data_IF_134029390146
#
_entry.id   IF_134029390146
#
_cell.length_a   1.000
_cell.length_b   1.000
_cell.length_c   1.000
_cell.angle_alpha   90.00
_cell.angle_beta   90.00
_cell.angle_gamma   90.00
#
_symmetry.space_group_name_H-M   'P 1'
#
loop_
_entity.id
_entity.type
_entity.pdbx_description
1 polymer ?
#
# COMPACT_ATOMS: atom_id res chain seq x y z
N UNK A 1 4.08 -28.33 14.04
CA UNK A 1 4.75 -27.31 13.65
C UNK A 1 4.12 -27.39 11.81
N UNK A 2 4.74 -28.95 11.58
CA UNK A 2 4.51 -29.24 9.88
C UNK A 2 3.23 -29.27 9.63
N UNK A 3 1.96 -29.46 10.29
CA UNK A 3 0.71 -29.27 10.09
C UNK A 3 0.63 -28.57 8.98
N UNK A 4 0.78 -27.14 9.64
CA UNK A 4 0.22 -25.48 9.07
C UNK A 4 0.63 -25.12 8.06
N UNK A 5 1.89 -25.92 7.44
CA UNK A 5 3.12 -25.31 6.52
C UNK A 5 2.99 -26.27 4.81
N UNK A 6 1.36 -26.69 4.66
CA UNK A 6 0.46 -27.63 3.68
C UNK A 6 -0.83 -26.70 3.23
N UNK A 7 -0.78 -25.92 4.19
CA UNK A 7 -2.47 -24.94 3.20
C UNK A 7 -1.82 -23.91 2.61
N UNK A 8 -2.12 -24.76 0.98
CA UNK A 8 -2.08 -23.55 0.09
C UNK A 8 -2.04 -21.67 0.60
N UNK A 9 -3.33 -21.81 1.28
CA UNK A 9 -4.00 -20.74 1.40
C UNK A 9 -3.38 -19.30 2.76
N UNK A 10 -2.12 -20.40 3.41
CA UNK A 10 -1.65 -19.68 4.20
C UNK A 10 0.02 -19.20 3.62
N UNK A 11 0.13 -20.12 2.56
CA UNK A 11 1.20 -19.69 1.66
C UNK A 11 1.01 -18.26 0.76
N UNK A 12 0.01 -18.55 0.54
CA UNK A 12 -0.47 -17.31 -0.78
C UNK A 12 -1.02 -15.53 0.84
N UNK A 13 -1.30 -15.97 1.57
CA UNK A 13 -1.25 -15.00 2.56
C UNK A 13 0.38 -14.65 3.00
N UNK A 14 1.02 -15.55 3.05
CA UNK A 14 2.56 -15.30 3.69
C UNK A 14 3.29 -14.37 2.39
N UNK A 15 3.08 -14.72 1.10
CA UNK A 15 3.54 -14.08 -0.23
C UNK A 15 2.95 -12.86 -0.39
N UNK A 16 1.70 -12.47 -0.08
CA UNK A 16 1.33 -11.46 -0.16
C UNK A 16 1.56 -10.28 1.39
N UNK A 17 1.97 -11.24 2.34
CA UNK A 17 2.43 -9.72 3.36
C UNK A 17 3.75 -9.71 2.85
N UNK A 18 4.46 -11.26 2.03
CA UNK A 18 6.07 -10.10 1.81
C UNK A 18 6.03 -9.65 1.18
N UNK A 19 4.86 -9.49 -0.48
CA UNK A 19 4.80 -8.74 -1.35
C UNK A 19 4.61 -6.93 -1.32
N UNK A 20 3.24 -6.96 0.13
CA UNK A 20 3.02 -5.64 0.03
C UNK A 20 3.64 -4.70 1.59
N UNK A 21 4.29 -5.40 2.09
CA UNK A 21 4.56 -5.04 3.17
C UNK A 21 6.24 -4.88 3.57
N UNK A 22 6.74 -4.23 4.44
CA UNK A 22 8.63 -3.91 4.39
C UNK A 22 8.37 -5.44 5.53
N UNK A 23 7.60 -6.50 5.99
CA UNK A 23 7.67 -7.12 6.94
C UNK A 23 8.65 -8.34 6.72
N UNK A 24 10.14 -8.25 7.44
CA UNK A 24 10.97 -9.36 6.88
C UNK A 24 10.30 -10.70 7.09
N UNK A 25 10.33 -11.49 5.99
CA UNK A 25 9.40 -12.48 5.80
C UNK A 25 10.27 -13.35 5.15
N UNK A 26 11.23 -14.57 6.08
CA UNK A 26 11.79 -15.58 5.70
C UNK A 26 11.13 -16.76 4.78
N UNK A 27 10.85 -16.42 3.33
CA UNK A 27 9.78 -17.36 2.57
C UNK A 27 10.66 -19.25 2.33
N UNK A 28 11.95 -19.31 2.37
CA UNK A 28 12.42 -20.19 2.81
C UNK A 28 11.89 -21.35 3.91
N UNK A 29 11.55 -20.76 5.06
CA UNK A 29 11.12 -21.93 5.93
C UNK A 29 9.64 -21.95 5.99
N UNK A 30 8.79 -21.76 5.20
CA UNK A 30 7.58 -21.65 4.68
C UNK A 30 7.47 -22.58 3.23
N UNK A 31 8.20 -22.97 2.10
CA UNK A 31 8.09 -23.19 0.95
C UNK A 31 9.94 -23.33 0.24
N UNK A 32 9.83 -23.86 0.10
CA UNK A 32 11.09 -24.45 -1.53
C UNK A 32 10.39 -23.65 -2.64
N UNK A 33 9.49 -23.80 -3.43
CA UNK A 33 9.26 -23.19 -4.56
C UNK A 33 9.13 -21.93 -4.66
N UNK A 34 9.11 -20.95 -5.31
CA UNK A 34 9.04 -19.38 -5.50
C UNK A 34 7.12 -18.96 -5.10
N UNK A 35 7.24 -17.99 -4.49
CA UNK A 35 5.91 -17.44 -4.09
C UNK A 35 5.07 -17.45 -5.53
N UNK A 36 3.52 -17.33 -5.80
CA UNK A 36 2.69 -17.21 -6.73
C UNK A 36 1.71 -15.98 -6.14
N UNK A 37 2.20 -14.89 -7.07
CA UNK A 37 1.43 -14.14 -7.03
C UNK A 37 -0.49 -13.57 -7.30
N UNK A 38 -0.02 -14.65 -8.88
CA UNK A 38 -1.34 -15.02 -9.40
C UNK A 38 -2.28 -15.77 -8.43
N UNK A 39 -1.84 -16.71 -8.09
CA UNK A 39 -2.62 -17.41 -7.19
C UNK A 39 -3.10 -16.83 -5.22
N UNK A 40 -2.03 -16.24 -5.05
CA UNK A 40 -2.17 -15.39 -4.11
C UNK A 40 -3.24 -13.94 -4.08
N UNK A 41 -3.63 -13.88 -5.40
CA UNK A 41 -4.26 -12.25 -5.83
C UNK A 41 -5.93 -11.97 -4.81
N UNK A 42 -6.37 -13.17 -4.14
CA UNK A 42 -7.28 -13.41 -3.59
C UNK A 42 -7.48 -12.75 -1.82
N UNK A 43 -5.83 -12.88 -1.25
CA UNK A 43 -5.68 -12.40 -0.16
C UNK A 43 -5.08 -10.93 -0.06
N UNK A 44 -4.88 -10.05 -1.27
CA UNK A 44 -4.66 -8.75 -1.73
C UNK A 44 -5.82 -8.04 -0.43
N UNK A 45 -6.75 -7.80 -0.78
CA UNK A 45 -7.98 -7.61 0.12
C UNK A 45 -7.61 -7.37 1.47
N UNK A 46 -7.41 -8.60 1.84
CA UNK A 46 -6.89 -8.97 3.27
C UNK A 46 -5.82 -8.30 3.77
N UNK A 47 -4.97 -8.38 2.90
CA UNK A 47 -3.82 -7.78 3.50
C UNK A 47 -3.79 -6.25 3.57
N UNK A 48 -4.50 -4.85 2.38
CA UNK A 48 -4.65 -3.78 2.34
C UNK A 48 -5.57 -3.48 3.64
N UNK A 49 -6.59 -4.31 4.11
CA UNK A 49 -7.57 -4.02 5.14
C UNK A 49 -6.91 -4.97 6.41
N UNK A 50 -5.84 -5.13 7.06
CA UNK A 50 -4.57 -5.52 8.13
C UNK A 50 -3.83 -4.38 8.07
N UNK A 51 -3.83 -3.50 6.99
CA UNK A 51 -2.60 -2.20 7.07
C UNK A 51 -3.46 -1.30 7.44
N UNK A 52 -4.40 -1.48 6.79
CA UNK A 52 -5.89 -0.16 7.26
C UNK A 52 -5.89 -0.42 8.78
N UNK A 53 -6.44 -1.53 9.20
CA UNK A 53 -6.47 -1.65 10.67
C UNK A 53 -5.27 -1.15 11.30
N UNK A 54 -3.92 -1.64 11.08
CA UNK A 54 -2.70 -0.96 11.88
C UNK A 54 -2.50 0.51 12.15
N UNK A 55 -2.52 0.96 10.96
CA UNK A 55 -2.44 2.42 10.64
C UNK A 55 -3.72 3.08 11.24
N UNK A 56 -4.92 2.85 11.36
CA UNK A 56 -6.28 3.09 11.72
C UNK A 56 -5.91 3.33 13.50
N UNK A 57 -5.70 1.91 14.30
CA UNK A 57 -4.94 1.67 15.49
C UNK A 57 -4.16 2.51 16.04
N UNK A 58 -3.22 3.08 15.37
CA UNK A 58 -2.14 3.60 15.10
C UNK A 58 -2.03 5.58 15.18
N UNK A 59 -2.90 5.61 14.48
CA UNK A 59 -4.01 6.99 14.79
C UNK A 59 -4.63 7.07 15.92
N UNK A 60 -5.57 6.31 16.11
CA UNK A 60 -6.29 6.14 17.29
C UNK A 60 -5.39 6.09 18.67
N UNK A 61 -4.46 5.82 18.79
CA UNK A 61 -3.09 5.81 19.66
C UNK A 61 -2.99 7.13 19.56
N UNK A 62 -2.30 8.02 18.47
CA UNK A 62 -2.07 9.41 18.80
C UNK A 62 -2.88 10.04 19.34
N UNK A 63 -4.61 10.19 18.88
CA UNK A 63 -5.31 10.73 19.43
C UNK A 63 -5.78 10.50 21.02
N UNK A 64 -5.46 8.88 21.61
CA UNK A 64 -5.53 9.05 22.69
C UNK A 64 -4.36 9.97 23.59
N UNK A 65 -3.38 9.84 23.44
CA UNK A 65 -2.26 10.74 23.78
C UNK A 65 -2.42 12.40 23.63
N UNK A 66 -3.66 13.28 23.36
CA UNK A 66 -3.96 14.40 23.20
C UNK A 66 -3.52 14.92 21.82
N UNK A 67 -2.89 14.21 20.72
CA UNK A 67 -2.56 15.20 19.31
C UNK A 67 -3.19 15.11 19.20
N UNK A 68 -3.11 16.51 18.44
CA UNK A 68 -4.34 17.07 17.56
C UNK A 68 -5.25 15.94 15.92
N UNK A 69 -5.91 15.94 15.91
CA UNK A 69 -6.66 14.76 14.61
C UNK A 69 -6.04 15.42 13.57
N UNK A 70 -5.72 16.16 12.97
CA UNK A 70 -4.57 16.69 11.65
C UNK A 70 -3.30 15.89 12.32
N UNK A 71 -2.38 15.73 12.84
CA UNK A 71 -1.04 15.17 13.52
C UNK A 71 -1.21 14.15 13.65
N UNK A 72 -2.37 13.54 14.01
CA UNK A 72 -2.62 11.56 14.01
C UNK A 72 -3.14 11.20 12.57
N UNK A 73 -3.33 11.86 11.72
CA UNK A 73 -3.73 11.28 10.70
C UNK A 73 -2.76 11.19 9.39
N UNK A 74 -1.63 12.55 10.05
CA UNK A 74 -0.36 12.25 9.25
C UNK A 74 0.43 11.29 9.36
N UNK A 75 0.58 10.99 10.69
CA UNK A 75 1.18 10.10 11.43
C UNK A 75 0.58 8.63 10.80
N UNK A 76 -0.39 8.62 11.12
CA UNK A 76 -1.45 7.03 10.71
C UNK A 76 -0.86 6.55 9.19
N UNK A 77 -1.21 7.87 8.09
CA UNK A 77 -0.80 7.76 7.00
C UNK A 77 0.47 8.34 6.24
N UNK A 78 1.16 8.26 7.25
CA UNK A 78 3.24 8.13 7.14
C UNK A 78 2.89 6.47 7.62
N UNK A 79 2.97 6.03 8.57
CA UNK A 79 2.86 4.50 9.17
C UNK A 79 1.94 3.64 8.34
N UNK A 80 1.35 3.54 7.52
CA UNK A 80 0.76 2.72 6.72
C UNK A 80 2.01 3.25 5.18
N UNK A 81 2.29 3.91 5.01
CA UNK A 81 3.04 4.09 3.65
C UNK A 81 5.06 3.35 3.99
N UNK A 82 4.82 3.78 5.32
CA UNK A 82 6.84 2.92 5.65
C UNK A 82 6.22 1.79 5.76
N UNK A 83 4.86 1.13 6.23
CA UNK A 83 5.10 -0.30 6.24
C UNK A 83 4.62 -0.80 4.82
N UNK A 84 4.56 -0.59 4.07
CA UNK A 84 3.84 -0.87 2.74
C UNK A 84 5.20 -0.38 1.96
N UNK A 85 6.11 0.41 2.41
CA UNK A 85 7.55 0.78 1.64
C UNK A 85 7.23 1.57 0.62
N UNK A 86 6.06 2.27 0.68
CA UNK A 86 5.70 3.43 -0.41
C UNK A 86 5.32 2.32 -1.81
N UNK A 87 5.34 1.32 -1.31
CA UNK A 87 4.96 0.42 -2.93
C UNK A 87 3.95 1.06 -3.77
N UNK A 88 2.66 1.56 -3.07
CA UNK A 88 1.44 2.16 -4.53
C UNK A 88 2.01 3.73 -4.22
N UNK A 89 2.84 3.82 -3.77
CA UNK A 89 2.96 5.62 -3.89
C UNK A 89 3.75 5.86 -5.03
N UNK A 90 4.68 4.87 -5.37
CA UNK A 90 5.63 4.63 -6.28
C UNK A 90 4.74 4.23 -7.67
N UNK A 91 4.17 3.35 -7.82
CA UNK A 91 3.45 2.93 -8.72
C UNK A 91 2.56 3.84 -9.33
N UNK A 92 1.77 4.75 -8.24
CA UNK A 92 1.49 6.55 -8.89
C UNK A 92 2.00 7.31 -9.17
N UNK A 93 3.41 7.23 -8.92
CA UNK A 93 4.16 8.32 -9.72
C UNK A 93 4.70 8.13 -11.02
N UNK A 94 4.75 6.39 -11.05
CA UNK A 94 5.24 6.17 -12.12
C UNK A 94 4.54 6.24 -13.63
N UNK A 95 3.48 5.68 -13.16
CA UNK A 95 2.07 6.06 -14.27
C UNK A 95 1.83 7.44 -14.51
N UNK A 96 1.62 8.39 -13.58
CA UNK A 96 1.65 9.53 -13.89
C UNK A 96 2.96 9.78 -14.69
N UNK A 97 3.63 9.93 -14.43
CA UNK A 97 4.63 10.24 -15.45
C UNK A 97 5.29 9.17 -16.40
N UNK A 98 4.75 8.42 -16.83
CA UNK A 98 4.59 7.34 -17.69
C UNK A 98 3.49 8.01 -18.61
N UNK A 99 2.17 8.52 -18.00
CA UNK A 99 1.50 8.31 -19.52
C UNK A 99 1.46 10.24 -19.32
N UNK A 100 1.56 10.95 -18.51
CA UNK A 100 2.18 12.22 -18.90
C UNK A 100 2.78 13.01 -19.87
N UNK A 101 3.98 11.94 -19.53
CA UNK A 101 4.88 12.30 -20.66
C UNK A 101 4.48 11.61 -22.30
N UNK A 102 3.24 11.07 -22.47
CA UNK A 102 2.86 10.64 -23.61
C UNK A 102 3.81 10.09 -24.62
N UNK A 103 3.29 9.15 -25.57
CA UNK A 103 4.23 8.97 -26.49
C UNK A 103 3.90 7.62 -27.25
N UNK A 104 4.89 6.41 -27.74
CA UNK A 104 4.89 5.15 -28.02
C UNK A 104 4.77 4.47 -26.22
N UNK A 105 4.04 3.27 -26.59
CA UNK A 105 4.09 2.44 -25.37
C UNK A 105 5.42 1.99 -25.12
N UNK A 106 6.65 1.73 -25.77
CA UNK A 106 7.58 1.56 -25.38
C UNK A 106 8.28 2.61 -24.82
N UNK A 107 8.08 3.76 -25.09
CA UNK A 107 8.32 5.04 -24.50
C UNK A 107 8.18 5.17 -22.84
N UNK A 108 6.63 5.09 -22.85
CA UNK A 108 5.73 4.99 -21.62
C UNK A 108 6.30 3.99 -20.79
N UNK A 109 6.49 2.43 -21.54
CA UNK A 109 7.36 2.11 -20.29
C UNK A 109 8.47 2.09 -19.85
N UNK A 110 9.31 2.68 -20.60
CA UNK A 110 10.76 2.89 -20.55
C UNK A 110 10.59 3.56 -19.25
N UNK A 111 9.88 4.75 -19.11
CA UNK A 111 9.83 6.11 -18.00
C UNK A 111 9.37 5.32 -17.03
N UNK A 112 8.00 4.55 -16.81
CA UNK A 112 7.62 4.13 -15.48
C UNK A 112 8.80 3.58 -15.12
N UNK A 113 9.56 2.35 -15.85
CA UNK A 113 11.00 1.91 -15.29
C UNK A 113 12.39 2.51 -14.84
N UNK A 114 12.33 3.92 -15.19
CA UNK A 114 13.38 5.01 -14.49
C UNK A 114 12.67 5.03 -13.28
N UNK A 115 13.87 5.17 -12.20
CA UNK A 115 13.72 5.43 -10.74
C UNK A 115 14.01 7.22 -10.62
N UNK A 116 14.04 7.41 -11.93
CA UNK A 116 13.92 9.47 -11.63
C UNK A 116 12.20 9.25 -11.82
N UNK A 117 12.01 10.61 -10.63
CA UNK A 117 10.63 10.96 -10.18
C UNK A 117 10.44 12.06 -10.90
N UNK A 118 9.82 12.38 -12.12
CA UNK A 118 9.11 13.38 -12.68
C UNK A 118 8.58 14.48 -12.24
N UNK A 119 7.60 15.31 -12.87
CA UNK A 119 7.03 16.80 -12.82
C UNK A 119 5.71 16.09 -12.59
N UNK A 120 4.97 15.39 -13.87
CA UNK A 120 3.99 14.57 -12.93
C UNK A 120 3.72 13.68 -12.36
N UNK A 121 4.26 12.82 -11.75
CA UNK A 121 4.88 12.20 -10.68
C UNK A 121 4.78 12.46 -9.49
N UNK A 122 5.40 13.47 -8.90
CA UNK A 122 5.69 14.52 -8.32
C UNK A 122 4.19 15.52 -8.20
N UNK A 123 3.67 15.59 -9.03
CA UNK A 123 1.86 16.62 -8.63
C UNK A 123 1.16 15.40 -8.65
N UNK A 124 1.27 13.97 -9.04
CA UNK A 124 0.18 13.04 -8.98
C UNK A 124 0.32 12.79 -7.21
N UNK A 125 2.22 12.54 -6.59
CA UNK A 125 1.58 11.99 -5.40
C UNK A 125 1.83 13.12 -4.15
N UNK A 126 2.28 14.46 -5.15
CA UNK A 126 1.33 15.73 -3.60
C UNK A 126 0.49 16.13 -3.49
N UNK A 127 -0.63 15.76 -4.96
CA UNK A 127 -2.26 16.07 -4.86
C UNK A 127 -2.72 14.83 -4.27
N UNK A 128 -2.45 13.59 -4.53
CA UNK A 128 -2.91 12.47 -4.16
C UNK A 128 -2.67 12.41 -2.65
N UNK A 129 -1.43 12.48 -1.89
CA UNK A 129 -1.69 12.71 -0.31
C UNK A 129 -2.08 14.01 0.12
N UNK A 130 -2.32 14.54 -0.56
CA UNK A 130 -3.23 15.94 0.44
C UNK A 130 -4.67 15.37 0.40
N UNK A 131 -4.98 15.07 -0.87
CA UNK A 131 -6.69 14.85 -0.86
C UNK A 131 -6.75 13.55 0.04
N UNK A 132 -6.10 12.30 0.35
CA UNK A 132 -6.00 11.50 1.13
C UNK A 132 -6.17 11.64 2.85
N UNK A 133 -5.31 12.81 2.63
CA UNK A 133 -5.02 13.47 4.40
C UNK A 133 -6.67 14.17 4.36
N UNK A 134 -6.97 14.77 3.22
CA UNK A 134 -8.27 15.60 3.91
C UNK A 134 -9.15 14.74 3.81
N UNK A 135 -9.49 13.64 3.04
CA UNK A 135 -10.59 12.94 3.24
C UNK A 135 -10.61 12.32 4.72
N UNK A 136 -9.12 12.07 5.20
CA UNK A 136 -9.49 11.05 6.62
C UNK A 136 -9.82 12.45 7.52
N UNK A 137 -8.84 13.22 7.81
CA UNK A 137 -9.65 14.06 8.55
C UNK A 137 -10.68 14.30 8.32
N UNK A 138 -11.70 14.48 7.53
CA UNK A 138 -12.83 15.35 7.55
C UNK A 138 -13.57 13.95 8.36
N UNK A 139 -13.30 12.38 7.79
CA UNK A 139 -13.87 11.67 8.16
C UNK A 139 -13.89 11.34 9.48
N UNK A 140 -12.63 11.53 10.35
CA UNK A 140 -12.53 11.37 11.54
C UNK A 140 -12.97 12.34 12.29
N UNK A 141 -13.04 13.55 12.10
CA UNK A 141 -14.33 14.48 12.47
C UNK A 141 -15.79 14.43 12.48
N UNK A 142 -16.26 13.66 11.64
CA UNK A 142 -17.38 13.13 11.71
C UNK A 142 -17.88 11.56 12.70
N UNK A 143 -16.78 11.52 13.08
CA UNK A 143 -16.92 10.12 14.27
C UNK A 143 -16.82 8.99 13.30
N UNK A 144 -16.49 8.94 12.18
CA UNK A 144 -16.15 7.91 11.74
C UNK A 144 -14.38 7.10 11.60
N UNK A 145 -13.83 6.51 12.47
CA UNK A 145 -13.20 5.99 12.63
C UNK A 145 -12.68 4.85 12.16
N UNK A 146 -13.44 4.44 11.53
CA UNK A 146 -13.48 3.24 10.78
C UNK A 146 -13.04 3.22 9.45
N UNK A 147 -13.18 4.81 8.64
CA UNK A 147 -13.03 4.99 7.68
C UNK A 147 -11.68 5.04 7.15
N UNK A 148 -10.93 5.54 8.03
CA UNK A 148 -9.20 5.34 8.19
C UNK A 148 -9.06 3.76 7.98
N UNK A 149 -9.84 2.55 8.05
CA UNK A 149 -9.86 1.25 7.96
C UNK A 149 -9.84 1.06 6.23
N UNK A 150 -11.22 1.62 5.54
CA UNK A 150 -11.93 1.28 4.50
C UNK A 150 -10.57 2.27 3.35
N UNK A 151 -9.98 3.42 3.82
CA UNK A 151 -9.57 4.68 3.22
C UNK A 151 -7.33 3.78 2.67
N UNK A 152 -7.27 2.59 3.40
CA UNK A 152 -6.12 1.92 2.52
C UNK A 152 -6.41 0.30 2.21
N UNK A 153 -7.82 -0.15 2.07
CA UNK A 153 -8.62 -1.00 1.45
C UNK A 153 -8.34 -0.49 -0.40
N UNK A 154 -8.56 0.95 -0.83
CA UNK A 154 -8.16 1.65 -1.76
C UNK A 154 -6.80 1.19 -2.34
N UNK A 155 -6.00 1.29 -2.08
CA UNK A 155 -4.61 1.27 -1.63
C UNK A 155 -4.18 -0.41 -2.34
N UNK A 156 -4.49 -1.22 -2.44
CA UNK A 156 -4.25 -2.45 -2.56
C UNK A 156 -4.33 -3.44 -4.14
N UNK A 157 -4.48 -1.63 -4.76
CA UNK A 157 -4.93 -2.58 -6.42
C UNK A 157 -2.94 -2.78 -7.17
N UNK A 158 -3.42 -3.78 -7.80
CA UNK A 158 -1.85 -4.23 -8.20
C UNK A 158 -1.19 -2.83 -9.12
N UNK A 159 0.31 -2.54 -9.11
CA UNK A 159 0.54 -1.37 -9.99
C UNK A 159 1.03 -2.11 -11.44
N UNK A 160 0.66 -1.36 -12.66
CA UNK A 160 1.01 -2.42 -13.78
C UNK A 160 2.51 -2.59 -13.88
N UNK A 161 3.45 -2.05 -13.28
CA UNK A 161 4.86 -2.40 -12.90
C UNK A 161 5.08 -4.17 -12.58
N UNK A 162 4.12 -4.74 -11.98
CA UNK A 162 4.20 -6.09 -11.36
C UNK A 162 3.77 -6.98 -12.39
N UNK A 163 4.22 -6.93 -13.54
CA UNK A 163 3.89 -7.48 -14.70
C UNK A 163 2.92 -9.05 -14.33
N UNK A 164 1.61 -8.73 -14.15
CA UNK A 164 0.67 -9.47 -14.71
C UNK A 164 0.46 -9.51 -16.10
#
# INVERSE_FOLDING_TARGET
MKFFLKNSYLLDLIASVMFFTRIPVNWNYFSKKPPNLTKAAWSFPIIGFLVGILSGIFGDLCMFIDLPIFLSCVIAITFSIVLTGAFHEDGLADMADGFGAGGTADKINKIMHDSRLGTYGTAALTLGLLIRLGLVVSLVELGNSLIIILSCLLYTSPSPRDGL
#
